data_IF_027078820581
#
_entry.id   IF_027078820581
#
_cell.length_a   1.000
_cell.length_b   1.000
_cell.length_c   1.000
_cell.angle_alpha   90.00
_cell.angle_beta   90.00
_cell.angle_gamma   90.00
#
_symmetry.space_group_name_H-M   'P 1'
#
loop_
_entity.id
_entity.type
_entity.pdbx_description
1 polymer ?
#
# COMPACT_ATOMS: atom_id res chain seq x y z
N UNK A 1 -9.63 -8.94 7.26
CA UNK A 1 -8.93 -9.95 6.39
C UNK A 1 -8.47 -9.83 5.76
N UNK A 2 -8.85 -9.43 4.37
CA UNK A 2 -8.20 -8.96 3.11
C UNK A 2 -7.02 -8.49 3.25
N UNK A 3 -6.92 -7.65 3.94
CA UNK A 3 -5.50 -6.80 4.19
C UNK A 3 -4.30 -7.73 4.93
N UNK A 4 -4.61 -8.63 6.11
CA UNK A 4 -4.10 -9.70 6.74
C UNK A 4 -3.77 -10.62 5.78
N UNK A 5 -4.27 -11.17 4.52
CA UNK A 5 -4.25 -12.55 4.31
C UNK A 5 -3.04 -12.12 2.85
N UNK A 6 -3.21 -10.93 2.56
CA UNK A 6 -2.52 -10.20 1.53
C UNK A 6 -1.27 -9.71 1.98
N UNK A 7 -0.94 -9.56 3.27
CA UNK A 7 0.44 -9.98 4.35
C UNK A 7 0.86 -10.68 4.69
N UNK A 8 0.19 -11.90 4.39
CA UNK A 8 0.90 -13.24 5.02
C UNK A 8 1.55 -13.49 3.46
N UNK A 9 0.57 -13.57 2.36
CA UNK A 9 0.86 -13.97 1.30
C UNK A 9 2.43 -12.86 0.29
N UNK A 10 2.40 -11.88 1.23
CA UNK A 10 3.25 -11.13 1.07
C UNK A 10 4.59 -11.82 1.89
N UNK A 11 4.49 -11.71 2.89
CA UNK A 11 5.67 -12.59 3.67
C UNK A 11 5.58 -13.99 2.89
N UNK A 12 4.84 -14.89 2.53
CA UNK A 12 5.37 -16.25 1.97
C UNK A 12 6.29 -16.02 0.58
N UNK A 13 5.97 -14.99 -0.13
CA UNK A 13 6.53 -14.64 -1.48
C UNK A 13 7.53 -14.60 -1.30
N UNK A 14 8.22 -13.21 -0.85
CA UNK A 14 9.31 -12.78 -0.23
C UNK A 14 10.28 -14.04 0.93
N UNK A 15 9.97 -14.78 1.53
CA UNK A 15 10.90 -15.87 1.74
C UNK A 15 10.57 -16.53 1.50
N UNK A 16 9.87 -17.43 0.58
CA UNK A 16 10.44 -18.44 -0.18
C UNK A 16 10.45 -18.52 -1.85
N UNK A 17 9.67 -17.41 -2.15
CA UNK A 17 9.64 -17.07 -3.65
C UNK A 17 10.55 -16.70 -4.98
N UNK A 18 10.97 -15.04 -3.87
CA UNK A 18 11.75 -14.20 -4.15
C UNK A 18 12.75 -14.34 -3.79
N UNK A 19 14.12 -14.50 -4.36
CA UNK A 19 14.97 -14.44 -4.13
C UNK A 19 16.11 -13.38 -3.80
N UNK A 20 15.97 -12.84 -2.76
CA UNK A 20 16.48 -11.81 -1.91
C UNK A 20 17.88 -11.69 -1.93
N UNK A 21 18.89 -12.73 -2.20
CA UNK A 21 20.05 -12.16 -2.50
C UNK A 21 20.53 -13.38 -4.18
N UNK A 22 20.93 -12.90 -5.12
CA UNK A 22 21.38 -13.20 -6.13
C UNK A 22 22.74 -13.09 -6.31
N UNK A 23 23.78 -14.22 -6.31
CA UNK A 23 25.34 -13.59 -6.56
C UNK A 23 25.74 -13.12 -8.23
N UNK A 24 24.24 -13.81 -8.92
CA UNK A 24 24.57 -13.86 -10.55
C UNK A 24 23.36 -12.86 -11.11
N UNK A 25 23.27 -12.33 -10.29
CA UNK A 25 21.70 -11.20 -11.45
C UNK A 25 22.25 -9.92 -10.99
N UNK A 26 22.07 -8.91 -12.28
CA UNK A 26 22.60 -7.43 -11.57
C UNK A 26 21.23 -6.93 -10.65
N UNK A 27 21.82 -6.26 -9.62
CA UNK A 27 20.80 -5.49 -8.59
C UNK A 27 19.74 -4.95 -9.35
N UNK A 28 19.82 -4.50 -10.43
CA UNK A 28 18.86 -3.63 -11.38
C UNK A 28 17.74 -4.86 -11.76
N UNK A 29 17.92 -5.96 -11.62
CA UNK A 29 17.17 -6.87 -12.04
C UNK A 29 16.56 -7.17 -10.72
N UNK A 30 17.02 -7.73 -9.84
CA UNK A 30 16.67 -7.81 -8.53
C UNK A 30 15.65 -7.00 -8.45
N UNK A 31 15.88 -5.97 -8.12
CA UNK A 31 15.73 -4.74 -7.38
C UNK A 31 13.71 -4.39 -8.20
N UNK A 32 13.95 -4.83 -9.47
CA UNK A 32 12.65 -4.41 -10.56
C UNK A 32 12.03 -5.46 -10.26
N UNK A 33 12.49 -6.79 -9.76
CA UNK A 33 11.41 -8.31 -9.37
C UNK A 33 11.08 -7.48 -8.05
N UNK A 34 11.85 -7.30 -6.83
CA UNK A 34 11.15 -6.97 -5.67
C UNK A 34 10.41 -5.81 -5.64
N UNK A 35 10.14 -4.79 -5.59
CA UNK A 35 9.67 -3.76 -6.09
C UNK A 35 8.49 -3.63 -6.38
N UNK A 36 8.58 -4.40 -8.02
CA UNK A 36 7.83 -4.90 -9.14
C UNK A 36 6.42 -5.64 -8.54
N UNK A 37 7.04 -6.59 -7.49
CA UNK A 37 6.25 -7.47 -7.65
C UNK A 37 5.42 -6.95 -6.00
N UNK A 38 5.66 -6.19 -5.37
CA UNK A 38 5.21 -5.79 -4.45
C UNK A 38 4.52 -4.71 -4.97
N UNK A 39 4.62 -3.88 -5.71
CA UNK A 39 4.07 -2.95 -6.51
C UNK A 39 2.43 -3.62 -6.94
N UNK A 40 2.63 -4.39 -7.92
CA UNK A 40 1.32 -5.39 -7.97
C UNK A 40 0.46 -5.82 -7.46
N UNK A 41 1.31 -6.47 -6.04
CA UNK A 41 0.50 -6.54 -4.61
C UNK A 41 -0.19 -5.39 -4.13
N UNK A 42 0.63 -4.93 -3.90
CA UNK A 42 -0.50 -3.56 -3.26
C UNK A 42 -1.41 -2.66 -4.12
N UNK A 43 -1.18 -2.66 -5.55
CA UNK A 43 -2.36 -2.46 -6.46
C UNK A 43 -3.51 -3.37 -6.53
N UNK A 44 -3.23 -4.40 -6.58
CA UNK A 44 -4.57 -5.40 -5.78
C UNK A 44 -5.12 -5.36 -5.29
N UNK A 45 -4.51 -5.19 -4.04
CA UNK A 45 -4.74 -4.78 -2.66
C UNK A 45 -5.88 -3.65 -2.82
N UNK A 46 -5.34 -2.37 -3.59
CA UNK A 46 -6.30 -0.97 -3.41
C UNK A 46 -7.33 -1.38 -4.07
N UNK A 47 -6.96 -2.19 -5.56
CA UNK A 47 -8.07 -2.46 -6.42
C UNK A 47 -9.36 -3.02 -5.67
N UNK A 48 -9.16 -4.28 -4.93
CA UNK A 48 -9.66 -4.74 -3.98
C UNK A 48 -10.81 -3.96 -2.87
N UNK A 49 -9.82 -3.47 -2.62
CA UNK A 49 -10.68 -2.44 -1.57
C UNK A 49 -11.89 -1.18 -1.89
N UNK A 50 -10.89 -0.86 -3.06
CA UNK A 50 -11.88 0.13 -4.13
C UNK A 50 -13.09 -0.43 -4.75
N UNK A 51 -13.17 -1.76 -4.44
CA UNK A 51 -14.32 -2.59 -4.73
C UNK A 51 -15.15 -2.68 -3.88
N UNK A 52 -14.37 -2.99 -3.14
CA UNK A 52 -15.65 -3.39 -1.79
C UNK A 52 -15.93 -2.30 -1.05
N UNK A 53 -15.51 -0.84 -1.09
CA UNK A 53 -16.10 0.63 -0.78
C UNK A 53 -17.50 0.59 -1.87
N UNK A 54 -17.41 0.31 -3.15
CA UNK A 54 -18.08 0.91 -4.19
C UNK A 54 -19.58 -0.48 -3.87
N UNK A 55 -19.13 -1.63 -3.52
CA UNK A 55 -19.76 -2.76 -3.50
C UNK A 55 -21.07 -2.38 -2.06
N UNK A 56 -20.32 -1.87 -0.84
CA UNK A 56 -20.82 -1.03 0.43
C UNK A 56 -21.74 -0.12 -0.11
N UNK A 57 -21.55 0.65 -0.70
CA UNK A 57 -22.01 1.81 -0.50
C UNK A 57 -23.25 1.31 -1.92
N UNK A 58 -23.31 0.24 -2.71
CA UNK A 58 -24.46 -0.15 -3.18
C UNK A 58 -25.51 -1.29 -2.63
N UNK A 59 -24.49 -1.63 -1.87
CA UNK A 59 -25.59 -2.65 -0.79
C UNK A 59 -26.08 -1.66 0.03
N UNK A 60 -25.35 -0.25 0.69
CA UNK A 60 -25.99 0.66 1.65
C UNK A 60 -27.51 1.11 0.59
N UNK A 61 -27.35 1.34 -0.39
CA UNK A 61 -28.48 1.93 -1.11
C UNK A 61 -29.85 1.08 -1.29
N UNK A 62 -29.31 -0.11 -1.13
CA UNK A 62 -30.66 -1.21 -0.76
C UNK A 62 -30.76 -1.61 0.54
N UNK A 63 -29.46 -1.36 1.66
CA UNK A 63 -30.31 -1.85 3.05
C UNK A 63 -29.75 -0.43 3.99
N UNK A 64 -30.62 -0.10 4.66
CA UNK A 64 -30.04 0.89 5.25
C UNK A 64 -29.02 0.92 6.16
N UNK A 65 -29.15 -0.34 7.20
CA UNK A 65 -28.79 -0.92 8.43
C UNK A 65 -27.21 -1.77 8.28
N UNK A 66 -26.77 -1.27 7.32
CA UNK A 66 -24.76 -1.55 7.44
C UNK A 66 -24.76 0.17 6.68
N UNK A 67 -23.77 1.14 7.83
CA UNK A 67 -23.75 2.17 7.76
C UNK A 67 -21.79 1.84 6.90
N UNK A 68 -21.73 2.42 6.41
CA UNK A 68 -19.85 2.50 5.93
C UNK A 68 -19.64 3.40 6.58
N UNK A 69 -18.13 2.81 7.59
CA UNK A 69 -17.16 3.20 8.80
C UNK A 69 -16.48 4.11 8.07
N UNK A 70 -16.05 5.85 8.55
CA UNK A 70 -15.74 6.21 8.24
C UNK A 70 -14.04 5.89 8.03
N UNK A 71 -13.26 5.02 8.83
CA UNK A 71 -12.21 4.57 9.19
C UNK A 71 -12.38 3.46 7.68
N UNK A 72 -13.00 3.20 6.94
CA UNK A 72 -13.08 2.53 5.51
C UNK A 72 -11.69 3.23 4.72
N UNK A 73 -12.45 4.50 4.75
CA UNK A 73 -11.94 5.88 3.86
C UNK A 73 -10.66 5.64 4.12
N UNK A 74 -10.23 5.98 5.39
CA UNK A 74 -8.49 5.96 6.25
C UNK A 74 -7.82 5.01 5.89
N UNK A 75 -8.15 3.70 5.91
CA UNK A 75 -7.55 2.48 5.23
C UNK A 75 -7.02 2.99 3.87
N UNK A 76 -8.28 3.06 2.95
CA UNK A 76 -7.89 3.07 1.65
C UNK A 76 -6.80 4.25 0.96
N UNK A 77 -6.79 5.16 2.01
CA UNK A 77 -5.57 6.28 1.52
C UNK A 77 -4.46 6.22 2.32
N UNK A 78 -4.14 5.63 3.70
CA UNK A 78 -3.47 5.07 3.40
C UNK A 78 -2.32 3.62 2.77
N UNK A 79 -3.27 3.05 2.11
CA UNK A 79 -2.61 1.99 1.01
C UNK A 79 -2.25 2.69 -0.06
N UNK A 80 -3.33 3.32 -0.05
CA UNK A 80 -2.52 4.69 -1.76
C UNK A 80 -1.51 5.04 -0.99
N UNK A 81 -1.18 5.72 -0.42
CA UNK A 81 -0.08 5.86 -0.04
C UNK A 81 1.03 4.94 -0.22
N UNK A 82 0.65 3.87 0.53
CA UNK A 82 1.82 2.83 0.34
C UNK A 82 2.33 2.73 -0.87
N UNK A 83 1.06 2.44 -2.27
CA UNK A 83 0.94 2.26 -3.44
C UNK A 83 1.78 3.61 -4.56
N UNK A 84 1.65 4.34 -3.93
CA UNK A 84 2.53 5.46 -4.17
C UNK A 84 4.31 5.47 -4.22
N UNK A 85 4.39 5.40 -2.86
CA UNK A 85 5.85 5.24 -2.15
C UNK A 85 6.72 4.18 -2.92
N UNK A 86 5.72 2.91 -3.41
CA UNK A 86 6.18 1.61 -3.53
C UNK A 86 6.44 2.31 -5.29
N UNK A 87 5.77 2.85 -5.66
CA UNK A 87 5.80 3.59 -7.38
C UNK A 87 7.22 4.16 -7.35
N UNK A 88 7.16 5.40 -6.42
CA UNK A 88 8.73 6.02 -6.26
C UNK A 88 9.37 5.40 -6.20
N UNK A 89 10.05 4.38 -5.36
CA UNK A 89 11.07 3.35 -4.95
C UNK A 89 11.19 2.46 -6.58
N UNK A 90 10.37 1.82 -7.13
CA UNK A 90 10.50 1.29 -8.17
C UNK A 90 10.93 2.20 -9.35
N UNK A 91 10.77 3.45 -9.64
CA UNK A 91 10.96 4.69 -10.28
C UNK A 91 12.57 5.00 -10.38
N UNK A 92 12.74 5.31 -8.51
CA UNK A 92 14.46 5.47 -8.02
C UNK A 92 15.25 4.06 -8.53
N UNK A 93 14.45 3.25 -8.59
CA UNK A 93 15.37 1.81 -8.87
C UNK A 93 15.53 1.55 -10.24
N UNK A 94 15.17 2.02 -11.26
CA UNK A 94 14.91 2.27 -12.80
C UNK A 94 16.15 3.27 -13.02
N UNK A 95 16.20 4.61 -12.08
CA UNK A 95 16.85 5.50 -12.71
C UNK A 95 17.97 5.44 -12.10
N UNK A 96 18.16 5.15 -11.10
CA UNK A 96 19.51 4.95 -10.78
C UNK A 96 20.50 3.56 -11.34
N UNK A 97 19.75 2.72 -12.14
CA UNK A 97 20.21 1.61 -12.95
C UNK A 97 19.82 2.23 -14.78
N UNK A 98 19.50 3.48 -14.69
CA UNK A 98 19.31 3.67 -16.34
C UNK A 98 21.22 3.59 -16.84
N UNK A 99 22.46 3.48 -15.90
CA UNK A 99 23.31 3.52 -16.83
C UNK A 99 23.63 2.80 -17.36
N UNK A 100 22.88 1.17 -16.69
CA UNK A 100 23.02 0.13 -16.87
C UNK A 100 22.43 -0.60 -18.51
N UNK A 101 21.28 0.50 -17.98
CA UNK A 101 20.15 -0.16 -19.33
C UNK A 101 20.75 0.76 -20.91
N UNK A 102 22.13 1.65 -20.72
CA UNK A 102 22.53 1.49 -21.77
C UNK A 102 22.38 3.32 -22.05
N UNK A 103 21.73 4.15 -21.32
CA UNK A 103 21.91 5.64 -21.46
C UNK A 103 23.57 6.27 -20.82
N UNK A 104 23.57 6.90 -21.58
CA UNK A 104 25.57 7.49 -21.35
C UNK A 104 25.49 9.17 -21.23
N UNK A 105 26.26 9.50 -20.46
CA UNK A 105 26.41 10.74 -20.02
C UNK A 105 26.56 11.12 -18.40
N UNK A 106 26.74 12.34 -18.09
CA UNK A 106 27.45 13.11 -17.06
C UNK A 106 26.18 13.15 -16.06
N UNK A 107 25.17 13.32 -16.94
CA UNK A 107 23.76 13.68 -16.68
C UNK A 107 22.98 11.90 -15.27
N UNK A 108 23.13 10.99 -16.38
CA UNK A 108 22.68 9.72 -16.21
C UNK A 108 23.70 9.27 -14.85
N UNK A 109 25.29 9.64 -14.73
CA UNK A 109 26.13 8.97 -13.87
C UNK A 109 25.82 9.81 -12.20
N UNK A 110 25.70 10.95 -12.53
CA UNK A 110 24.73 11.29 -11.37
C UNK A 110 23.51 11.10 -10.78
N UNK A 111 22.55 10.38 -11.59
CA UNK A 111 21.14 9.45 -11.48
C UNK A 111 21.51 8.37 -10.56
N UNK A 112 22.64 7.75 -10.57
CA UNK A 112 23.28 6.75 -9.72
C UNK A 112 23.25 6.66 -8.77
N UNK A 113 23.18 8.16 -7.89
CA UNK A 113 23.90 8.36 -6.83
C UNK A 113 22.33 8.79 -5.77
N UNK A 114 21.29 8.90 -6.59
CA UNK A 114 19.81 9.38 -6.02
C UNK A 114 19.15 8.01 -5.12
N UNK A 115 19.24 8.34 -3.85
CA UNK A 115 19.04 7.78 -2.82
C UNK A 115 17.82 8.10 -2.00
N UNK A 116 17.40 9.54 -2.22
CA UNK A 116 16.80 10.48 -1.58
C UNK A 116 15.57 9.58 -0.82
N UNK A 117 14.62 8.81 -2.17
CA UNK A 117 13.22 7.31 -1.14
C UNK A 117 13.69 6.35 -0.89
N UNK A 118 15.07 6.09 -1.33
CA UNK A 118 16.08 4.69 -1.07
C UNK A 118 16.02 4.20 0.89
N UNK A 119 16.78 5.86 0.98
CA UNK A 119 16.93 6.14 2.65
C UNK A 119 15.81 5.99 3.47
N UNK A 120 14.86 6.94 2.98
CA UNK A 120 13.69 7.01 3.63
C UNK A 120 12.58 6.36 3.16
N UNK A 121 12.77 4.77 2.80
CA UNK A 121 11.87 4.09 2.66
C UNK A 121 11.01 3.21 3.54
N UNK A 122 12.28 2.36 4.18
CA UNK A 122 11.79 1.30 5.31
C UNK A 122 11.35 2.07 6.59
N UNK A 123 11.55 3.58 6.94
CA UNK A 123 11.18 4.44 7.70
C UNK A 123 9.22 4.28 7.36
N UNK A 124 9.13 5.58 6.34
CA UNK A 124 8.06 5.48 5.86
C UNK A 124 6.79 4.36 5.24
N UNK A 125 7.58 3.28 5.02
CA UNK A 125 7.07 2.09 4.99
C UNK A 125 6.58 1.65 6.00
N UNK A 126 7.57 1.15 6.84
CA UNK A 126 6.95 0.75 8.07
C UNK A 126 6.14 1.57 8.99
N UNK A 127 6.03 2.95 8.94
CA UNK A 127 5.16 3.64 9.41
C UNK A 127 3.79 3.96 8.99
N UNK A 128 3.53 3.64 7.45
CA UNK A 128 2.22 3.54 7.15
C UNK A 128 1.80 2.07 7.53
N UNK A 129 2.28 1.21 7.06
CA UNK A 129 1.92 -0.31 7.23
C UNK A 129 1.45 -0.28 9.07
N UNK A 130 1.54 0.12 10.17
CA UNK A 130 1.76 0.40 11.38
C UNK A 130 0.39 1.47 11.81
N UNK A 131 0.12 2.13 10.84
CA UNK A 131 -1.11 3.03 10.88
C UNK A 131 -1.99 2.26 10.58
N UNK A 132 -2.06 1.76 9.41
CA UNK A 132 -2.89 0.63 8.53
C UNK A 132 -3.14 -0.27 9.78
N UNK A 133 -2.43 -0.86 10.15
CA UNK A 133 -2.81 -1.85 11.05
C UNK A 133 -3.70 -1.44 12.34
N UNK A 134 -2.93 -0.67 13.17
CA UNK A 134 -4.01 0.34 13.91
C UNK A 134 -5.27 0.96 13.58
N UNK A 135 -5.53 1.11 12.00
CA UNK A 135 -6.81 1.62 11.95
C UNK A 135 -7.65 0.53 11.13
N UNK A 136 -7.34 -0.87 11.07
CA UNK A 136 -7.76 -1.99 11.11
C UNK A 136 -8.54 -2.62 12.18
N UNK A 137 -7.25 -2.64 13.44
CA UNK A 137 -7.63 -2.91 14.70
C UNK A 137 -8.76 -1.63 15.57
N UNK A 138 -8.90 -0.85 15.02
CA UNK A 138 -9.47 0.48 15.46
C UNK A 138 -11.17 0.07 15.10
N UNK A 139 -11.19 -0.87 14.00
CA UNK A 139 -12.44 -1.14 13.72
C UNK A 139 -13.20 -2.65 13.98
N UNK A 140 -11.87 -3.03 14.73
CA UNK A 140 -12.67 -4.15 16.10
C UNK A 140 -13.31 -3.68 17.40
N UNK A 141 -12.89 -2.77 17.60
CA UNK A 141 -13.13 -1.78 18.63
C UNK A 141 -14.61 -1.39 18.28
N UNK A 142 -15.86 -1.78 18.58
CA UNK A 142 -17.19 -0.99 18.61
C UNK A 142 -17.32 -0.27 19.31
N UNK A 143 -16.99 1.26 18.36
CA UNK A 143 -17.63 2.28 18.94
C UNK A 143 -19.22 2.66 18.43
N UNK A 144 -19.57 2.35 19.48
CA UNK A 144 -21.35 1.99 19.59
C UNK A 144 -21.83 3.60 19.59
N UNK A 145 -22.05 4.30 18.07
CA UNK A 145 -22.22 5.29 17.82
C UNK A 145 -23.37 5.32 18.57
N UNK A 146 -23.69 6.44 19.42
CA UNK A 146 -24.38 6.75 20.45
C UNK A 146 -25.57 7.33 19.57
N UNK A 147 -26.45 6.64 19.21
CA UNK A 147 -27.63 7.00 17.91
C UNK A 147 -28.70 7.71 18.67
N UNK A 148 -28.54 7.57 20.05
CA UNK A 148 -29.51 8.18 20.85
C UNK A 148 -29.63 10.15 20.64
N UNK A 149 -28.58 10.67 20.83
CA UNK A 149 -27.90 12.09 19.71
C UNK A 149 -28.76 12.03 18.38
N UNK A 150 -28.58 11.13 17.52
CA UNK A 150 -29.43 11.52 16.13
C UNK A 150 -30.61 11.56 16.22
N UNK A 151 -31.18 11.01 17.09
CA UNK A 151 -32.84 10.83 17.20
C UNK A 151 -33.00 12.14 18.11
N UNK A 152 -32.40 12.43 18.80
CA UNK A 152 -33.06 13.54 19.44
C UNK A 152 -32.70 14.82 18.92
N UNK A 153 -32.17 14.97 17.63
CA UNK A 153 -31.76 15.98 16.23
C UNK A 153 -32.88 16.22 15.36
N UNK A 154 -33.68 15.09 15.12
CA UNK A 154 -34.60 14.84 14.54
C UNK A 154 -36.14 15.25 14.34
N UNK A 155 -36.15 15.20 16.10
CA UNK A 155 -37.56 15.50 16.77
C UNK A 155 -37.58 16.80 17.11
N UNK A 156 -36.67 17.69 16.42
CA UNK A 156 -36.87 19.06 16.39
C UNK A 156 -37.12 19.99 14.95
#
# INVERSE_FOLDING_TARGET
MLILTMSLLELLAFNYIIPLESETLPMIWLGSIVYGAQLILFACTCLLILMRIRLLQKLFRRNNTIAPTYTEGLIALSLFLSCILMGLMFLENIIRNAVDLGFQGAFFGTLTKLTLVYDSYEILAFSIRSITCALIVSMFFVVEIDTDKLKAHRAR
#
